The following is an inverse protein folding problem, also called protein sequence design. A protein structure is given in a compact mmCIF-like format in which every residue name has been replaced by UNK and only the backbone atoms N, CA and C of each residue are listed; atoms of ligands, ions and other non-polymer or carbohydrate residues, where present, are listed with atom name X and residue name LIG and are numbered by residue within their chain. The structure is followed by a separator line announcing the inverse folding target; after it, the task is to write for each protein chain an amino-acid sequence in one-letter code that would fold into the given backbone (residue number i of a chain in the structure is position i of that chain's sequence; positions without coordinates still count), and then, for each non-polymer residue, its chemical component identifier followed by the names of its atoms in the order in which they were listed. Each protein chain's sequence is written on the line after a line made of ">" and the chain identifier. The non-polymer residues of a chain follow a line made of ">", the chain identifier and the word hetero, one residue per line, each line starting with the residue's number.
data_IF_019280310345
#
_entry.id   IF_019280310345
#
_cell.length_a   1.000
_cell.length_b   1.000
_cell.length_c   1.000
_cell.angle_alpha   90.00
_cell.angle_beta   90.00
_cell.angle_gamma   90.00
#
_symmetry.space_group_name_H-M   'P 1'
#
loop_
_entity.id
_entity.type
_entity.pdbx_description
1 polymer ?
#
# COMPACT_ATOMS: atom_id res chain seq x y z
N UNK A 1 7.45 3.63 -18.08
CA UNK A 1 6.70 4.58 -16.70
C UNK A 1 7.13 3.18 -15.61
N UNK A 2 7.79 3.52 -14.97
CA UNK A 2 7.98 2.45 -13.62
C UNK A 2 7.10 2.19 -12.41
N UNK A 3 7.13 1.10 -12.18
CA UNK A 3 6.37 1.04 -11.27
C UNK A 3 6.81 1.12 -9.93
N UNK A 4 5.95 1.90 -8.90
CA UNK A 4 6.90 1.73 -7.60
C UNK A 4 7.33 0.42 -6.52
N UNK A 5 8.26 0.10 -6.25
CA UNK A 5 8.45 -1.04 -5.43
C UNK A 5 7.65 -1.43 -3.37
N UNK A 6 6.32 -1.90 -4.09
CA UNK A 6 5.66 -2.10 -3.12
C UNK A 6 5.62 -2.88 -2.00
N UNK A 7 6.04 -4.07 -1.70
CA UNK A 7 6.42 -3.97 -0.30
C UNK A 7 7.66 -4.03 0.44
N UNK A 8 8.57 -2.91 -0.41
CA UNK A 8 9.82 -2.58 0.34
C UNK A 8 8.97 -0.86 0.87
N UNK A 9 8.58 -0.38 0.09
CA UNK A 9 7.65 1.01 0.68
C UNK A 9 6.93 0.79 1.90
N UNK A 10 6.09 -0.05 1.88
CA UNK A 10 4.76 -0.45 2.41
C UNK A 10 5.47 -0.85 3.89
N UNK A 11 6.44 -1.59 3.75
CA UNK A 11 7.23 -2.29 5.20
C UNK A 11 7.77 -0.67 6.00
N UNK A 12 8.49 0.05 4.89
CA UNK A 12 8.75 0.91 5.66
C UNK A 12 7.92 2.50 6.08
N UNK A 13 6.79 2.09 5.88
CA UNK A 13 5.87 3.10 6.21
C UNK A 13 6.04 3.24 7.85
N UNK A 14 5.55 4.05 8.47
CA UNK A 14 5.46 4.58 9.74
C UNK A 14 3.96 4.55 9.79
N UNK A 15 3.05 4.53 11.13
CA UNK A 15 1.86 4.39 11.42
C UNK A 15 1.35 5.93 11.03
N UNK A 16 0.27 6.38 10.38
CA UNK A 16 0.26 7.59 9.92
C UNK A 16 0.66 7.95 8.11
N UNK A 17 1.76 7.54 7.92
CA UNK A 17 2.48 7.78 7.13
C UNK A 17 1.33 7.55 5.55
N UNK A 18 1.18 8.29 4.45
CA UNK A 18 0.59 8.00 3.27
C UNK A 18 1.65 8.08 2.15
N UNK A 19 1.80 7.25 1.36
CA UNK A 19 2.03 7.25 0.14
C UNK A 19 1.08 7.10 -1.17
N UNK A 20 1.52 7.36 -1.90
CA UNK A 20 0.70 7.06 -3.34
C UNK A 20 1.35 6.52 -4.45
N UNK A 21 0.39 5.69 -5.27
CA UNK A 21 0.97 4.47 -6.17
C UNK A 21 0.01 4.98 -7.36
N UNK A 22 0.47 4.43 -8.41
CA UNK A 22 -0.21 4.51 -9.58
C UNK A 22 -1.68 3.88 -9.37
N UNK A 23 -3.07 4.11 -9.64
CA UNK A 23 -4.29 3.59 -10.09
C UNK A 23 -4.07 1.52 -10.43
N UNK A 24 -3.33 1.42 -11.54
CA UNK A 24 -3.02 0.00 -12.01
C UNK A 24 -2.18 -0.21 -11.79
N UNK A 25 -1.87 -0.24 -10.30
CA UNK A 25 -1.00 -0.94 -9.34
C UNK A 25 -1.63 -1.61 -7.97
N UNK A 26 -3.30 -1.43 -8.11
CA UNK A 26 -4.29 -1.68 -7.01
C UNK A 26 -4.15 -2.77 -6.64
N UNK A 27 -4.55 -4.15 -7.75
CA UNK A 27 -4.38 -5.25 -7.18
C UNK A 27 -3.28 -5.70 -7.17
N UNK A 28 -2.34 -5.28 -7.66
CA UNK A 28 -0.57 -5.47 -7.02
C UNK A 28 -0.31 -4.65 -5.97
N UNK A 29 -0.89 -4.01 -5.16
CA UNK A 29 -1.06 -3.58 -3.40
C UNK A 29 -1.43 -4.79 -2.99
N UNK A 30 -2.76 -4.77 -3.46
CA UNK A 30 -3.49 -6.05 -2.51
C UNK A 30 -2.75 -7.18 -2.33
N UNK A 31 -2.21 -7.54 -3.48
CA UNK A 31 -1.99 -9.15 -3.64
C UNK A 31 -0.21 -8.64 -2.84
N UNK A 32 0.22 -7.78 -2.09
CA UNK A 32 1.22 -7.90 -1.68
C UNK A 32 0.79 -7.78 -0.22
N UNK A 33 -0.04 -7.22 0.10
CA UNK A 33 -0.57 -7.15 1.61
C UNK A 33 -0.97 -8.54 1.54
N UNK A 34 -1.62 -9.35 1.13
CA UNK A 34 -1.81 -10.59 1.51
C UNK A 34 -1.11 -11.43 1.11
N UNK A 35 -0.16 -11.36 0.24
CA UNK A 35 0.61 -13.12 0.33
C UNK A 35 2.61 -12.18 0.76
N UNK A 36 2.52 -10.94 0.46
CA UNK A 36 3.84 -10.81 0.91
C UNK A 36 4.01 -10.44 2.48
N UNK A 37 3.01 -9.74 3.06
CA UNK A 37 2.70 -8.77 4.26
C UNK A 37 2.17 -9.61 5.30
N UNK A 38 1.56 -10.83 5.10
CA UNK A 38 0.95 -11.88 5.87
C UNK A 38 1.39 -11.67 7.34
N UNK A 39 2.59 -11.63 7.28
CA UNK A 39 3.27 -11.85 8.54
C UNK A 39 3.15 -10.43 9.64
N UNK A 40 3.38 -9.13 8.90
CA UNK A 40 3.18 -7.84 8.97
C UNK A 40 1.47 -7.99 9.62
N UNK A 41 1.17 -8.02 8.72
CA UNK A 41 -0.71 -8.03 9.21
C UNK A 41 -0.71 -9.02 10.57
N UNK A 42 -0.25 -10.05 10.74
CA UNK A 42 -0.54 -10.56 11.49
C UNK A 42 -0.20 -9.97 13.28
N UNK A 43 1.00 -9.11 13.16
CA UNK A 43 1.40 -8.64 13.90
C UNK A 43 0.70 -7.74 14.11
N UNK A 44 -0.34 -7.20 14.01
CA UNK A 44 -1.31 -5.97 13.57
C UNK A 44 -1.20 -4.83 13.01
N UNK A 45 -0.15 -5.11 12.12
CA UNK A 45 -0.20 -3.94 10.93
C UNK A 45 -1.49 -3.84 9.59
N UNK A 46 -1.64 -2.83 9.80
CA UNK A 46 -2.32 -2.32 8.89
C UNK A 46 -2.60 -1.40 7.76
N UNK A 47 -2.57 -1.27 6.48
CA UNK A 47 -2.87 -0.51 5.38
C UNK A 47 -4.50 -0.08 4.70
N UNK A 48 -4.70 0.84 5.08
CA UNK A 48 -5.61 1.26 4.20
C UNK A 48 -5.56 2.21 2.83
N UNK A 49 -6.51 1.49 1.71
CA UNK A 49 -6.26 1.59 0.50
C UNK A 49 -7.14 2.80 0.00
N UNK A 50 -7.52 4.00 -0.52
CA UNK A 50 -8.34 5.10 -0.98
C UNK A 50 -7.99 5.35 -2.18
N UNK A 51 -8.64 4.97 -3.14
CA UNK A 51 -8.99 5.07 -4.75
C UNK A 51 -9.13 6.52 -4.88
N UNK A 52 -8.51 7.34 -5.60
CA UNK A 52 -8.13 8.87 -6.03
C UNK A 52 -8.59 8.94 -7.44
N UNK A 53 -9.39 9.02 -8.13
CA UNK A 53 -9.92 8.91 -9.00
C UNK A 53 -9.54 10.21 -10.23
N UNK A 54 -9.73 11.35 -9.20
CA UNK A 54 -9.35 12.34 -9.92
C UNK A 54 -7.82 12.70 -10.31
N UNK A 55 -7.36 12.10 -9.98
CA UNK A 55 -5.26 11.95 -9.85
C UNK A 55 -5.03 10.75 -10.25
N UNK A 56 -5.79 9.81 -10.43
CA UNK A 56 -5.35 8.33 -10.84
C UNK A 56 -4.71 8.19 -9.97
N UNK A 57 -4.68 8.10 -9.18
CA UNK A 57 -3.78 7.18 -8.12
C UNK A 57 -4.48 6.50 -6.90
N UNK A 58 -3.26 5.89 -5.92
CA UNK A 58 -4.20 5.67 -4.79
C UNK A 58 -3.74 5.53 -3.36
N UNK A 59 -3.98 6.17 -2.45
CA UNK A 59 -3.45 6.77 -1.34
C UNK A 59 -3.62 5.45 -0.45
N UNK A 60 -1.94 5.43 -0.18
CA UNK A 60 -2.29 4.12 0.94
C UNK A 60 -1.88 4.69 2.35
N UNK A 61 -2.32 4.02 2.86
CA UNK A 61 -2.00 4.70 4.61
C UNK A 61 -1.44 3.70 5.63
N UNK A 62 -0.90 3.63 6.29
CA UNK A 62 -0.45 2.78 7.14
C UNK A 62 -1.43 3.33 8.75
N UNK A 63 -2.43 2.61 8.97
CA UNK A 63 -3.38 3.02 9.97
C UNK A 63 -2.89 2.25 11.48
N UNK A 64 -2.03 0.94 11.50
CA UNK A 64 -1.66 0.87 12.77
C UNK A 64 -0.49 -0.25 12.57
#
# INVERSE_FOLDING_TARGET
>A
MENRPIVQTLRNMQVNDVEKFPLRQLASIRNSIYLNLIEEVAEGRKWSLKRNTEEQCIDVKRVS
#
